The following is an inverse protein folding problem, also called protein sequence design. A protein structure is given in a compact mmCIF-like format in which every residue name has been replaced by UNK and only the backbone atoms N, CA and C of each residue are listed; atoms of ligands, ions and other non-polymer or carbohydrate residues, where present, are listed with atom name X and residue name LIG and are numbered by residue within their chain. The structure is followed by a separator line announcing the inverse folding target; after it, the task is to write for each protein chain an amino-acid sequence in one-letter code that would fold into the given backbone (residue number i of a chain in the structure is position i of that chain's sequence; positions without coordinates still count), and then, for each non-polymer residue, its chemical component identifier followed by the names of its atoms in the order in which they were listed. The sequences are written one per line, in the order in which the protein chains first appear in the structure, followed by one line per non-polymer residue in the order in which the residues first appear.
data_IF_041696974862
#
_entry.id   IF_041696974862
#
_cell.length_a   1.000
_cell.length_b   1.000
_cell.length_c   1.000
_cell.angle_alpha   90.00
_cell.angle_beta   90.00
_cell.angle_gamma   90.00
#
_symmetry.space_group_name_H-M   'P 1'
#
loop_
_entity.id
_entity.type
_entity.pdbx_description
1 polymer ?
#
# COMPACT_ATOMS: atom_id res chain seq x y z
N UNK A 1 110.04 -37.85 -1.90
CA UNK A 1 109.61 -39.01 -0.91
C UNK A 1 108.72 -38.30 0.32
N UNK A 2 107.72 -38.62 0.20
CA UNK A 2 106.34 -37.85 1.01
C UNK A 2 107.13 -38.11 2.67
N UNK A 3 106.78 -37.17 3.80
CA UNK A 3 106.92 -36.67 4.44
C UNK A 3 106.86 -37.57 5.56
N UNK A 4 105.85 -38.56 5.16
CA UNK A 4 104.67 -39.84 5.39
C UNK A 4 105.38 -40.97 5.47
N UNK A 5 106.60 -41.43 4.32
CA UNK A 5 107.12 -42.60 4.28
C UNK A 5 108.53 -41.77 5.46
N UNK A 6 108.95 -41.03 5.68
CA UNK A 6 110.58 -40.55 6.23
C UNK A 6 109.82 -40.85 7.65
N UNK A 7 108.76 -40.08 8.28
CA UNK A 7 108.27 -40.24 9.29
C UNK A 7 108.30 -42.27 10.14
N UNK A 8 107.21 -42.73 8.81
CA UNK A 8 106.97 -44.26 9.18
C UNK A 8 108.71 -44.77 9.37
N UNK A 9 109.50 -44.68 8.64
CA UNK A 9 110.97 -45.07 8.78
C UNK A 9 111.49 -45.14 9.81
N UNK A 10 111.41 -43.58 10.41
CA UNK A 10 112.22 -43.11 11.59
C UNK A 10 111.28 -44.30 12.73
N UNK A 11 110.10 -44.20 12.84
CA UNK A 11 109.43 -45.54 13.68
C UNK A 11 109.86 -46.68 13.81
N UNK A 12 110.04 -47.08 12.53
CA UNK A 12 110.40 -48.71 11.88
C UNK A 12 111.87 -48.86 12.50
N UNK A 13 112.98 -48.01 12.54
CA UNK A 13 114.25 -48.17 13.22
C UNK A 13 113.96 -48.24 14.73
N UNK A 14 113.41 -47.16 15.29
CA UNK A 14 113.46 -47.31 17.02
C UNK A 14 112.99 -48.40 17.23
N UNK A 15 111.95 -48.96 16.57
CA UNK A 15 111.17 -50.17 17.15
C UNK A 15 112.38 -51.35 16.84
N UNK A 16 112.87 -51.14 15.14
CA UNK A 16 113.79 -52.39 15.52
C UNK A 16 114.98 -52.04 16.53
N UNK A 17 115.45 -50.84 16.95
CA UNK A 17 116.65 -51.11 17.67
C UNK A 17 116.22 -51.05 19.11
N UNK A 18 114.86 -51.00 19.47
CA UNK A 18 114.66 -51.79 20.72
C UNK A 18 114.71 -53.21 20.71
N UNK A 19 114.00 -53.74 19.60
CA UNK A 19 113.87 -55.12 19.37
C UNK A 19 115.20 -56.01 19.46
N UNK A 20 116.44 -55.16 18.80
CA UNK A 20 117.71 -55.63 18.37
C UNK A 20 118.26 -55.36 20.32
N UNK A 21 117.96 -54.30 21.29
CA UNK A 21 118.99 -54.05 22.47
C UNK A 21 117.67 -55.63 23.28
N UNK A 22 116.40 -55.57 23.15
CA UNK A 22 116.20 -56.63 23.81
C UNK A 22 116.65 -58.15 23.46
N UNK A 23 116.84 -58.53 22.34
CA UNK A 23 117.79 -59.59 21.92
C UNK A 23 119.07 -60.03 22.52
N UNK A 24 119.84 -58.81 22.09
CA UNK A 24 121.20 -59.11 23.17
C UNK A 24 120.89 -58.59 24.69
N UNK A 25 120.23 -58.53 25.49
CA UNK A 25 119.80 -58.71 26.60
C UNK A 25 119.38 -60.30 26.70
N UNK A 26 118.79 -60.61 26.09
CA UNK A 26 117.97 -61.90 25.97
C UNK A 26 118.89 -62.77 26.31
N UNK A 27 120.59 -62.81 25.39
CA UNK A 27 121.45 -63.65 25.55
C UNK A 27 122.47 -63.42 26.47
N UNK A 28 122.28 -62.49 26.78
CA UNK A 28 123.48 -62.87 28.29
C UNK A 28 123.26 -63.85 29.30
N UNK A 29 124.07 -64.64 29.81
CA UNK A 29 124.03 -65.21 31.07
C UNK A 29 124.57 -64.75 31.90
N UNK A 30 124.38 -64.66 32.95
CA UNK A 30 125.06 -64.52 34.26
C UNK A 30 125.45 -65.59 35.39
N UNK A 31 125.94 -65.89 35.63
CA UNK A 31 126.18 -67.37 36.48
C UNK A 31 126.02 -67.04 38.14
N UNK A 32 125.41 -65.27 38.67
CA UNK A 32 125.34 -65.19 39.98
C UNK A 32 123.68 -64.87 39.95
N UNK A 33 123.38 -65.24 41.16
CA UNK A 33 121.56 -65.15 41.66
C UNK A 33 121.50 -63.61 41.26
N UNK A 34 122.03 -62.86 41.82
CA UNK A 34 121.76 -61.03 42.11
C UNK A 34 121.74 -61.12 40.78
N UNK A 35 122.80 -61.53 39.54
CA UNK A 35 122.86 -60.52 38.38
C UNK A 35 121.84 -61.24 37.97
N UNK A 36 121.24 -62.87 37.56
CA UNK A 36 120.68 -63.28 36.71
C UNK A 36 119.02 -62.22 37.33
N UNK A 37 118.37 -62.06 38.53
CA UNK A 37 117.72 -60.96 39.03
C UNK A 37 117.56 -59.98 38.64
N UNK A 38 118.59 -59.01 38.09
CA UNK A 38 118.44 -57.75 37.31
C UNK A 38 118.29 -57.99 35.88
N UNK A 39 119.03 -58.81 35.46
CA UNK A 39 118.62 -59.56 33.94
C UNK A 39 117.46 -59.63 33.81
N UNK A 40 116.84 -60.93 34.79
CA UNK A 40 115.08 -60.46 34.31
C UNK A 40 114.06 -59.44 34.68
N UNK A 41 114.63 -58.48 35.51
CA UNK A 41 113.74 -57.04 35.75
C UNK A 41 114.49 -56.28 34.49
N UNK A 42 115.38 -56.03 33.98
CA UNK A 42 115.69 -55.34 32.83
C UNK A 42 115.10 -56.16 31.88
N UNK A 43 114.82 -57.63 31.10
CA UNK A 43 114.10 -57.87 30.16
C UNK A 43 112.74 -57.96 30.16
N UNK A 44 112.09 -58.01 31.62
CA UNK A 44 110.68 -57.29 31.81
C UNK A 44 110.37 -56.30 31.29
N UNK A 45 111.20 -54.98 31.96
CA UNK A 45 111.22 -53.49 32.00
C UNK A 45 111.37 -53.33 29.93
N UNK A 46 112.29 -53.51 29.73
CA UNK A 46 112.68 -53.58 28.31
C UNK A 46 111.30 -54.18 27.12
N UNK A 47 110.79 -55.12 27.45
CA UNK A 47 109.23 -56.27 26.98
C UNK A 47 108.43 -55.03 26.94
N UNK A 48 108.11 -54.40 28.21
CA UNK A 48 106.63 -53.50 28.67
C UNK A 48 107.32 -52.26 27.81
N UNK A 49 108.07 -51.84 27.69
CA UNK A 49 108.53 -50.19 26.87
C UNK A 49 108.37 -50.75 25.36
N UNK A 50 109.04 -52.00 24.74
CA UNK A 50 108.45 -52.79 23.50
C UNK A 50 106.67 -52.15 23.47
N UNK A 51 106.05 -53.24 24.23
CA UNK A 51 104.80 -53.35 24.07
C UNK A 51 104.08 -52.02 24.09
N UNK A 52 104.36 -51.22 24.69
CA UNK A 52 103.94 -49.80 24.90
C UNK A 52 104.19 -48.82 23.85
N UNK A 53 105.11 -49.15 23.15
CA UNK A 53 105.64 -48.04 22.20
C UNK A 53 105.35 -48.59 20.79
N UNK A 54 105.34 -49.95 20.38
CA UNK A 54 104.48 -50.46 19.41
C UNK A 54 103.10 -50.58 19.63
N UNK A 55 102.31 -50.14 20.61
CA UNK A 55 100.74 -49.99 20.69
C UNK A 55 100.96 -48.54 20.68
N UNK A 56 101.51 -47.45 20.70
CA UNK A 56 101.52 -46.01 20.33
C UNK A 56 101.69 -45.77 19.15
N UNK A 57 102.84 -46.56 18.48
CA UNK A 57 103.11 -46.41 17.08
C UNK A 57 101.91 -46.59 15.73
N UNK A 58 101.26 -47.98 16.45
CA UNK A 58 99.90 -48.05 15.76
C UNK A 58 98.71 -47.31 15.72
N UNK A 59 98.83 -46.57 17.29
CA UNK A 59 97.93 -45.56 17.46
C UNK A 59 98.14 -44.50 16.61
N UNK A 60 99.11 -44.20 16.38
CA UNK A 60 99.48 -42.94 15.67
C UNK A 60 99.41 -43.28 13.86
N UNK A 61 99.91 -44.37 13.80
CA UNK A 61 99.75 -44.45 12.03
C UNK A 61 98.23 -44.22 11.52
N UNK A 62 97.38 -45.11 12.61
CA UNK A 62 95.56 -45.14 12.41
C UNK A 62 95.13 -43.47 12.10
N UNK A 63 95.63 -42.63 13.01
CA UNK A 63 94.74 -41.67 13.49
C UNK A 63 95.51 -40.74 12.67
N UNK A 64 96.51 -40.41 12.56
CA UNK A 64 97.46 -39.11 12.03
C UNK A 64 97.19 -38.82 10.50
N UNK A 65 96.38 -37.65 10.01
CA UNK A 65 96.25 -37.12 8.92
C UNK A 65 97.22 -36.42 7.91
N UNK A 66 98.60 -37.30 7.86
CA UNK A 66 99.46 -37.18 7.26
C UNK A 66 99.40 -36.62 5.87
N UNK A 67 98.43 -36.51 5.16
CA UNK A 67 98.17 -36.68 3.91
C UNK A 67 97.15 -35.46 3.54
N UNK A 68 96.40 -34.43 4.45
CA UNK A 68 96.07 -33.65 4.43
C UNK A 68 96.23 -31.93 4.17
N UNK A 69 96.56 -31.53 3.07
CA UNK A 69 96.67 -30.43 3.08
C UNK A 69 96.19 -29.29 3.66
N UNK A 70 96.31 -29.00 4.95
CA UNK A 70 95.45 -28.02 5.87
C UNK A 70 95.96 -27.00 5.74
N UNK A 71 94.83 -25.72 5.69
CA UNK A 71 95.12 -24.21 6.08
C UNK A 71 94.42 -23.86 6.98
N UNK A 72 94.61 -23.24 7.84
CA UNK A 72 93.95 -22.15 8.95
C UNK A 72 93.95 -20.95 8.12
N UNK A 73 92.53 -20.61 9.13
CA UNK A 73 92.40 -19.26 8.88
C UNK A 73 92.26 -18.42 9.83
N UNK A 74 92.97 -17.20 10.27
CA UNK A 74 93.10 -16.40 11.50
C UNK A 74 93.06 -14.99 11.08
N UNK A 75 91.66 -14.33 12.35
CA UNK A 75 92.09 -12.94 12.37
C UNK A 75 90.38 -12.77 12.59
N UNK A 76 90.12 -11.35 12.56
CA UNK A 76 88.97 -10.45 13.95
C UNK A 76 87.77 -11.04 13.10
N UNK A 77 86.46 -11.16 14.00
CA UNK A 77 85.23 -11.06 13.57
C UNK A 77 84.95 -9.73 12.25
N UNK A 78 84.31 -10.25 11.23
CA UNK A 78 84.39 -9.60 10.10
C UNK A 78 84.82 -9.14 8.88
N UNK A 79 86.43 -9.81 9.92
CA UNK A 79 87.42 -9.42 8.58
C UNK A 79 87.67 -10.56 7.14
N UNK A 80 86.45 -10.85 6.74
CA UNK A 80 85.97 -11.85 5.43
C UNK A 80 87.16 -13.13 5.48
N UNK A 81 87.23 -13.61 6.74
CA UNK A 81 87.36 -14.94 6.76
C UNK A 81 86.61 -16.02 6.37
N UNK A 82 85.28 -15.94 6.08
CA UNK A 82 84.14 -16.73 5.80
C UNK A 82 84.03 -16.53 4.49
N UNK A 83 83.88 -14.94 3.94
CA UNK A 83 84.11 -14.83 2.27
C UNK A 83 85.62 -15.49 1.35
N UNK A 84 86.52 -15.95 2.34
CA UNK A 84 87.61 -16.25 1.25
C UNK A 84 87.60 -17.87 1.60
N UNK A 85 86.90 -18.32 2.91
CA UNK A 85 86.72 -19.91 2.91
C UNK A 85 85.97 -20.14 1.42
N UNK A 86 84.81 -19.70 1.54
CA UNK A 86 83.43 -19.33 0.51
C UNK A 86 84.06 -19.38 -0.94
N UNK A 87 85.08 -18.61 -0.98
CA UNK A 87 85.41 -18.39 -2.30
C UNK A 87 86.12 -19.39 -3.12
N UNK A 88 86.99 -20.24 -2.02
CA UNK A 88 87.95 -21.23 -1.97
C UNK A 88 87.11 -22.85 -2.30
N UNK A 89 85.87 -22.64 -1.66
CA UNK A 89 85.27 -23.88 -1.43
C UNK A 89 84.56 -23.90 -3.18
N UNK A 90 83.87 -22.38 -3.69
CA UNK A 90 83.58 -22.67 -4.82
C UNK A 90 84.57 -22.64 -5.85
N UNK A 91 86.21 -22.44 -5.71
CA UNK A 91 87.27 -22.11 -6.84
C UNK A 91 87.53 -23.68 -6.90
N UNK A 92 87.57 -24.48 -6.11
CA UNK A 92 87.99 -25.81 -6.05
C UNK A 92 86.47 -26.40 -6.00
N UNK A 93 85.35 -26.25 -6.67
CA UNK A 93 84.72 -26.89 -6.49
C UNK A 93 84.19 -27.84 -5.85
N UNK A 94 83.85 -27.64 -4.85
CA UNK A 94 83.59 -28.53 -3.64
C UNK A 94 82.46 -29.15 -3.48
N UNK A 95 82.56 -30.54 -3.84
CA UNK A 95 80.88 -31.38 -4.07
C UNK A 95 80.07 -31.15 -3.37
N UNK A 96 80.38 -30.81 -2.16
CA UNK A 96 78.48 -30.39 -1.17
C UNK A 96 78.43 -29.47 -1.49
N UNK A 97 79.29 -28.38 -1.32
CA UNK A 97 78.71 -27.02 -1.92
C UNK A 97 78.02 -26.67 -3.43
N UNK A 98 78.68 -27.25 -4.28
CA UNK A 98 77.77 -27.62 -5.46
C UNK A 98 76.92 -28.39 -5.15
N UNK A 99 76.88 -29.50 -4.93
CA UNK A 99 75.11 -30.11 -4.36
C UNK A 99 74.52 -28.85 -3.80
N UNK A 100 74.53 -28.32 -3.01
CA UNK A 100 73.90 -27.20 -2.11
C UNK A 100 73.52 -26.05 -2.88
N UNK A 101 74.07 -25.72 -4.24
CA UNK A 101 74.00 -24.49 -5.34
C UNK A 101 72.91 -25.01 -5.84
N UNK A 102 72.88 -26.43 -6.48
CA UNK A 102 72.48 -26.45 -7.21
C UNK A 102 70.59 -27.03 -6.84
N UNK A 103 70.82 -27.07 -5.71
CA UNK A 103 69.85 -27.91 -4.73
C UNK A 103 68.64 -26.25 -4.70
N UNK A 104 69.90 -25.77 -4.18
CA UNK A 104 69.17 -23.82 -3.90
C UNK A 104 68.12 -23.49 -5.26
N UNK A 105 68.96 -23.64 -6.34
CA UNK A 105 68.79 -22.79 -7.74
C UNK A 105 67.18 -24.19 -8.27
N UNK A 106 67.51 -25.62 -7.81
CA UNK A 106 66.41 -26.11 -8.49
C UNK A 106 64.90 -25.27 -7.39
N UNK A 107 64.82 -25.22 -5.78
CA UNK A 107 64.23 -24.67 -5.54
C UNK A 107 63.45 -23.34 -5.36
N UNK A 108 64.81 -22.13 -6.12
CA UNK A 108 64.16 -21.48 -6.32
C UNK A 108 63.14 -21.20 -7.74
N UNK A 109 63.47 -22.27 -8.39
CA UNK A 109 62.67 -22.40 -9.59
C UNK A 109 61.44 -22.99 -9.11
N UNK A 110 61.23 -24.09 -8.59
CA UNK A 110 60.37 -24.41 -8.30
C UNK A 110 59.16 -23.28 -7.72
N UNK A 111 59.50 -22.48 -6.49
CA UNK A 111 58.75 -21.57 -5.90
C UNK A 111 58.53 -20.52 -7.15
N UNK A 112 59.49 -20.53 -7.83
CA UNK A 112 58.95 -19.79 -8.89
C UNK A 112 58.00 -20.14 -9.64
N UNK A 113 58.08 -21.14 -10.19
CA UNK A 113 56.90 -21.94 -10.91
C UNK A 113 55.51 -22.00 -10.18
N UNK A 114 55.79 -22.73 -8.73
CA UNK A 114 54.22 -22.42 -8.20
C UNK A 114 54.05 -21.41 -8.05
N UNK A 115 54.54 -20.00 -8.05
CA UNK A 115 54.09 -18.36 -7.91
C UNK A 115 53.42 -17.79 -8.93
N UNK A 116 54.18 -18.48 -10.09
CA UNK A 116 53.79 -17.84 -11.57
C UNK A 116 52.37 -18.95 -11.79
N UNK A 117 52.16 -19.99 -11.42
CA UNK A 117 50.97 -20.79 -11.33
C UNK A 117 49.36 -20.16 -10.90
N UNK A 118 50.30 -19.70 -9.25
CA UNK A 118 48.82 -19.29 -8.62
C UNK A 118 48.49 -17.94 -8.85
N UNK A 119 49.65 -17.19 -9.57
CA UNK A 119 49.45 -15.86 -9.69
C UNK A 119 48.22 -16.00 -11.19
N UNK A 120 48.53 -16.82 -11.90
CA UNK A 120 48.05 -16.77 -13.59
C UNK A 120 46.35 -17.12 -13.05
N UNK A 121 45.85 -18.45 -12.34
CA UNK A 121 44.96 -19.35 -11.87
C UNK A 121 44.02 -17.50 -11.16
N UNK A 122 44.54 -16.66 -10.11
CA UNK A 122 44.27 -15.94 -9.29
C UNK A 122 43.85 -15.00 -10.32
N UNK A 123 44.29 -14.16 -11.74
CA UNK A 123 43.91 -13.24 -12.64
C UNK A 123 43.17 -14.45 -13.12
N UNK A 124 42.80 -15.36 -13.94
CA UNK A 124 41.29 -16.14 -14.46
C UNK A 124 40.43 -16.10 -13.53
N UNK A 125 40.85 -16.40 -12.03
CA UNK A 125 39.12 -16.15 -11.21
C UNK A 125 38.94 -14.70 -11.15
N UNK A 126 39.70 -13.73 -10.81
CA UNK A 126 39.47 -12.69 -11.09
C UNK A 126 39.15 -11.82 -12.21
N UNK A 127 39.21 -12.49 -13.71
CA UNK A 127 38.84 -11.78 -14.80
C UNK A 127 37.68 -12.36 -14.98
N UNK A 128 36.91 -13.86 -14.85
CA UNK A 128 36.05 -14.33 -14.89
C UNK A 128 34.78 -14.32 -14.05
N UNK A 129 35.55 -13.57 -12.98
CA UNK A 129 34.73 -12.78 -11.60
C UNK A 129 33.67 -11.42 -12.25
N UNK A 130 34.82 -10.52 -13.01
CA UNK A 130 34.67 -9.20 -13.47
C UNK A 130 34.09 -9.46 -14.34
N UNK A 131 33.70 -10.77 -15.41
CA UNK A 131 32.97 -10.40 -16.57
C UNK A 131 31.67 -11.12 -16.00
N UNK A 132 31.25 -11.98 -15.01
CA UNK A 132 30.04 -11.96 -14.46
C UNK A 132 29.76 -10.92 -13.90
N UNK A 133 30.32 -10.15 -12.96
CA UNK A 133 29.90 -8.76 -12.27
C UNK A 133 29.63 -7.99 -13.54
N UNK A 134 30.18 -7.77 -14.54
CA UNK A 134 29.64 -7.01 -15.59
C UNK A 134 28.21 -7.28 -16.35
N UNK A 135 28.56 -8.58 -16.40
CA UNK A 135 27.14 -9.39 -16.95
C UNK A 135 25.80 -8.87 -15.52
N UNK A 136 25.75 -9.14 -15.18
CA UNK A 136 25.20 -9.47 -13.25
C UNK A 136 24.55 -7.60 -13.74
N UNK A 137 25.64 -6.46 -14.05
CA UNK A 137 24.95 -4.85 -14.14
C UNK A 137 24.54 -4.74 -14.96
N UNK A 138 24.45 -5.85 -16.18
CA UNK A 138 23.93 -5.19 -17.43
C UNK A 138 22.08 -5.76 -17.43
N UNK A 139 22.09 -6.98 -16.88
CA UNK A 139 20.74 -7.71 -16.55
C UNK A 139 19.93 -6.82 -15.38
N UNK A 140 20.66 -6.91 -14.46
CA UNK A 140 19.81 -5.47 -14.12
C UNK A 140 19.65 -3.88 -14.45
N UNK A 141 20.35 -3.77 -15.42
CA UNK A 141 20.03 -2.39 -15.97
C UNK A 141 18.93 -2.79 -16.86
N UNK A 142 18.71 -3.76 -17.78
CA UNK A 142 17.30 -4.06 -18.51
C UNK A 142 16.07 -4.31 -17.70
N UNK A 143 16.61 -4.97 -16.66
CA UNK A 143 15.38 -4.94 -15.45
C UNK A 143 14.93 -3.81 -14.68
N UNK A 144 15.66 -2.79 -14.97
CA UNK A 144 15.51 -1.20 -14.41
C UNK A 144 14.68 -1.13 -15.52
N UNK A 145 15.42 -1.13 -17.03
CA UNK A 145 14.90 -0.26 -17.55
C UNK A 145 13.36 -0.87 -18.46
N UNK A 146 12.78 -2.50 -18.29
CA UNK A 146 11.43 -3.00 -18.25
C UNK A 146 10.62 -2.25 -16.93
N UNK A 147 11.16 -2.17 -15.95
CA UNK A 147 10.03 -1.55 -14.87
C UNK A 147 10.01 -0.07 -14.64
N UNK A 148 10.78 0.70 -15.69
CA UNK A 148 10.61 2.07 -15.91
C UNK A 148 9.57 2.38 -16.66
N UNK A 149 10.03 1.17 -17.90
CA UNK A 149 8.60 1.46 -19.12
C UNK A 149 7.22 0.78 -18.74
N UNK A 150 7.24 0.03 -17.75
CA UNK A 150 6.09 -0.66 -17.45
C UNK A 150 5.38 0.33 -16.27
N UNK A 151 5.78 1.01 -15.28
CA UNK A 151 5.55 1.90 -14.70
C UNK A 151 5.23 3.15 -15.61
N UNK A 152 5.56 3.46 -16.67
CA UNK A 152 5.58 4.49 -17.27
C UNK A 152 4.34 4.35 -17.93
N UNK A 153 3.97 3.17 -18.63
CA UNK A 153 2.76 2.66 -19.51
C UNK A 153 1.35 2.57 -18.63
N UNK A 154 1.50 2.34 -17.09
CA UNK A 154 0.37 2.50 -16.03
C UNK A 154 0.45 3.88 -15.98
N UNK A 155 1.42 4.51 -15.26
CA UNK A 155 0.94 5.84 -15.05
C UNK A 155 -0.15 6.99 -16.38
N UNK A 156 0.74 6.65 -17.61
CA UNK A 156 0.03 6.79 -18.71
C UNK A 156 -1.96 6.23 -18.54
N UNK A 157 -1.74 5.10 -18.66
CA UNK A 157 -3.44 4.20 -18.18
C UNK A 157 -4.09 4.90 -17.06
N UNK A 158 -3.53 5.01 -16.15
CA UNK A 158 -4.18 5.80 -15.23
C UNK A 158 -4.53 7.02 -14.97
N UNK A 159 -3.97 7.82 -16.25
CA UNK A 159 -3.95 9.32 -16.69
C UNK A 159 -5.29 9.11 -17.35
N UNK A 160 -5.30 8.49 -18.15
CA UNK A 160 -6.40 8.34 -19.56
C UNK A 160 -7.85 7.78 -18.44
N UNK A 161 -7.61 6.97 -17.48
CA UNK A 161 -8.89 6.52 -16.63
C UNK A 161 -9.50 7.72 -15.77
N UNK A 162 -8.21 8.17 -15.57
CA UNK A 162 -8.93 10.21 -14.54
C UNK A 162 -9.22 11.04 -15.43
N UNK A 163 -8.50 11.27 -16.69
CA UNK A 163 -9.41 11.99 -17.50
C UNK A 163 -10.84 11.50 -18.12
N UNK A 164 -10.86 10.05 -17.97
CA UNK A 164 -12.22 9.28 -18.49
C UNK A 164 -13.34 10.33 -17.11
N UNK A 165 -13.03 9.82 -16.20
CA UNK A 165 -13.61 9.79 -15.05
C UNK A 165 -13.88 11.23 -14.62
N UNK A 166 -13.32 12.07 -14.57
CA UNK A 166 -13.09 13.92 -14.41
C UNK A 166 -14.24 13.75 -15.69
N UNK A 167 -14.47 13.56 -17.07
CA UNK A 167 -15.66 13.79 -17.79
C UNK A 167 -16.83 13.36 -17.43
N UNK A 168 -17.31 12.27 -16.98
CA UNK A 168 -18.10 11.41 -16.63
C UNK A 168 -18.38 12.34 -15.16
N UNK A 169 -17.91 12.79 -14.51
CA UNK A 169 -18.26 13.41 -12.88
C UNK A 169 -18.43 14.61 -13.64
N UNK A 170 -18.19 15.59 -14.83
CA UNK A 170 -18.52 16.95 -15.36
C UNK A 170 -20.12 16.66 -15.95
N UNK A 171 -19.83 15.79 -16.86
CA UNK A 171 -21.61 15.19 -17.32
C UNK A 171 -22.28 15.03 -16.54
N UNK A 172 -22.23 14.35 -15.61
CA UNK A 172 -23.15 14.03 -14.20
C UNK A 172 -23.80 15.22 -13.70
N UNK A 173 -23.07 15.96 -13.15
CA UNK A 173 -22.96 17.62 -13.20
C UNK A 173 -23.83 18.25 -13.05
N UNK A 174 -23.82 18.41 -14.83
CA UNK A 174 -24.42 19.71 -15.55
C UNK A 174 -26.02 18.82 -15.42
N UNK A 175 -25.87 17.42 -15.99
CA UNK A 175 -27.29 16.65 -15.99
C UNK A 175 -28.18 17.01 -14.40
N UNK A 176 -27.24 17.17 -13.72
CA UNK A 176 -27.86 17.20 -12.05
C UNK A 176 -28.43 18.58 -12.14
N UNK A 177 -27.53 19.36 -12.85
CA UNK A 177 -28.37 21.15 -12.80
C UNK A 177 -28.82 21.41 -13.71
N UNK A 178 -29.75 20.57 -14.50
CA UNK A 178 -30.54 20.61 -15.21
C UNK A 178 -32.14 20.04 -14.77
N UNK A 179 -31.68 18.85 -13.87
CA UNK A 179 -32.47 17.88 -13.59
C UNK A 179 -33.23 19.14 -12.24
N UNK A 180 -32.17 19.96 -11.31
CA UNK A 180 -32.67 20.61 -10.20
C UNK A 180 -33.47 21.94 -10.60
N UNK A 181 -33.15 22.40 -12.50
CA UNK A 181 -33.65 23.41 -12.83
C UNK A 181 -35.64 23.10 -13.01
N UNK A 182 -34.88 21.93 -13.97
CA UNK A 182 -36.63 20.94 -14.27
C UNK A 182 -37.71 20.90 -13.14
N UNK A 183 -36.69 20.72 -11.77
CA UNK A 183 -37.98 20.03 -10.70
C UNK A 183 -38.50 21.95 -9.98
N UNK A 184 -37.46 22.99 -10.02
CA UNK A 184 -37.72 24.06 -9.57
C UNK A 184 -38.54 24.64 -10.72
N UNK A 185 -38.98 24.16 -11.71
CA UNK A 185 -39.81 25.11 -13.17
C UNK A 185 -41.60 23.85 -12.47
N UNK A 186 -40.94 23.40 -12.44
CA UNK A 186 -42.44 21.89 -12.31
C UNK A 186 -43.02 22.52 -10.99
N UNK A 187 -42.03 22.67 -9.77
CA UNK A 187 -42.74 23.13 -8.17
C UNK A 187 -43.14 24.57 -8.49
N UNK A 188 -43.14 25.35 -9.29
CA UNK A 188 -43.49 26.78 -9.87
C UNK A 188 -44.61 26.27 -10.30
N UNK A 189 -44.72 25.34 -11.59
CA UNK A 189 -45.72 25.52 -12.23
C UNK A 189 -46.86 24.49 -11.04
N UNK A 190 -46.52 23.41 -10.44
CA UNK A 190 -47.61 23.19 -9.84
C UNK A 190 -48.19 23.89 -8.34
N UNK A 191 -47.14 25.18 -7.68
CA UNK A 191 -47.62 25.93 -7.05
C UNK A 191 -48.83 27.16 -8.12
N UNK A 192 -48.52 27.27 -9.02
CA UNK A 192 -49.64 28.10 -9.56
C UNK A 192 -51.25 27.26 -10.38
N UNK A 193 -50.89 25.54 -10.46
CA UNK A 193 -51.82 25.06 -10.41
C UNK A 193 -53.11 25.08 -9.21
N UNK A 194 -51.66 25.23 -8.14
CA UNK A 194 -52.96 24.71 -6.62
C UNK A 194 -53.03 26.27 -6.00
N UNK A 195 -52.97 27.03 -6.77
CA UNK A 195 -53.78 28.71 -6.64
C UNK A 195 -54.62 28.62 -7.56
N UNK A 196 -54.94 28.54 -8.68
CA UNK A 196 -55.81 28.23 -9.52
C UNK A 196 -56.74 27.58 -9.17
N UNK A 197 -56.50 26.03 -8.60
CA UNK A 197 -57.63 25.05 -7.79
C UNK A 197 -58.32 25.90 -6.93
N UNK A 198 -57.88 26.68 -6.29
CA UNK A 198 -58.18 27.16 -4.92
C UNK A 198 -59.00 28.19 -4.80
N UNK A 199 -58.75 29.08 -6.01
CA UNK A 199 -60.08 30.48 -6.94
C UNK A 199 -60.68 29.59 -7.60
N UNK A 200 -60.78 28.34 -8.22
CA UNK A 200 -61.77 27.28 -8.60
C UNK A 200 -62.88 27.27 -7.50
N UNK A 201 -62.08 26.63 -6.56
CA UNK A 201 -62.76 26.15 -5.41
C UNK A 201 -63.43 27.65 -5.13
N UNK A 202 -63.39 28.13 -4.64
CA UNK A 202 -63.70 29.61 -4.35
C UNK A 202 -65.33 30.06 -5.04
N UNK A 203 -64.95 29.99 -6.61
CA UNK A 203 -65.63 30.62 -7.44
C UNK A 203 -67.04 29.65 -7.49
N UNK A 204 -66.95 28.24 -7.26
CA UNK A 204 -67.59 27.27 -7.05
C UNK A 204 -68.68 27.35 -5.70
N UNK A 205 -67.87 27.63 -4.56
CA UNK A 205 -68.16 27.81 -3.58
C UNK A 205 -69.56 29.60 -3.53
N UNK A 206 -68.98 30.03 -4.37
CA UNK A 206 -69.98 31.21 -4.47
C UNK A 206 -70.95 31.27 -5.21
N UNK A 207 -70.72 30.67 -6.85
CA UNK A 207 -72.38 30.01 -7.08
C UNK A 207 -73.34 29.34 -6.77
N UNK A 208 -72.36 28.28 -5.95
CA UNK A 208 -73.42 27.53 -5.51
C UNK A 208 -74.02 28.24 -4.16
N UNK A 209 -73.45 29.28 -3.62
CA UNK A 209 -74.27 30.29 -2.69
C UNK A 209 -75.18 30.91 -3.15
N UNK A 210 -74.87 31.39 -4.71
CA UNK A 210 -75.66 32.62 -5.29
C UNK A 210 -76.98 31.53 -5.84
N UNK A 211 -76.76 30.38 -5.91
CA UNK A 211 -77.99 28.96 -6.56
C UNK A 211 -78.85 28.79 -5.38
N UNK A 212 -78.44 28.96 -4.40
CA UNK A 212 -79.02 29.07 -3.03
C UNK A 212 -79.84 30.04 -2.63
N UNK A 213 -79.37 31.38 -2.89
CA UNK A 213 -80.09 32.32 -2.86
C UNK A 213 -81.30 32.22 -3.69
N UNK A 214 -80.96 32.40 -5.35
CA UNK A 214 -81.91 32.32 -6.63
C UNK A 214 -83.07 31.25 -6.30
N UNK A 215 -82.81 30.15 -5.32
CA UNK A 215 -83.50 29.32 -4.84
C UNK A 215 -84.46 29.45 -3.62
N UNK A 216 -84.27 30.63 -2.77
CA UNK A 216 -84.67 31.15 -2.11
C UNK A 216 -85.95 32.06 -2.23
N UNK A 217 -85.12 32.75 -3.50
CA UNK A 217 -86.24 34.07 -4.68
C UNK A 217 -87.05 33.21 -4.81
N UNK A 218 -87.29 32.18 -5.54
CA UNK A 218 -87.82 31.25 -6.26
C UNK A 218 -88.95 30.78 -5.40
N UNK A 219 -88.87 29.83 -4.08
CA UNK A 219 -89.60 29.81 -3.26
C UNK A 219 -90.43 31.12 -2.78
N UNK A 220 -89.99 31.84 -2.63
CA UNK A 220 -90.81 33.26 -2.56
C UNK A 220 -91.60 34.19 -3.49
N UNK A 221 -91.36 33.76 -4.63
CA UNK A 221 -91.93 34.02 -5.86
C UNK A 221 -93.49 33.03 -6.00
N UNK A 222 -93.33 31.91 -6.01
CA UNK A 222 -93.50 30.31 -6.04
C UNK A 222 -94.79 31.01 -4.66
N UNK A 223 -94.27 31.31 -3.38
CA UNK A 223 -95.43 31.74 -2.18
C UNK A 223 -96.04 32.83 -2.73
N UNK A 224 -95.94 33.74 -3.08
CA UNK A 224 -95.94 34.78 -3.77
C UNK A 224 -97.24 34.45 -5.01
N UNK A 225 -96.94 33.73 -5.71
CA UNK A 225 -97.89 33.36 -6.78
C UNK A 225 -99.22 32.29 -6.47
N UNK A 226 -99.03 31.74 -5.16
CA UNK A 226 -99.54 30.57 -4.44
C UNK A 226 -100.94 32.13 -3.76
N UNK A 227 -99.88 32.72 -2.92
CA UNK A 227 -101.08 34.11 -2.47
C UNK A 227 -101.88 34.10 -3.91
N UNK A 228 -101.19 34.99 -4.51
CA UNK A 228 -102.39 35.53 -5.65
C UNK A 228 -103.39 34.77 -6.31
N UNK A 229 -102.85 33.53 -6.74
CA UNK A 229 -103.79 32.64 -7.19
C UNK A 229 -105.21 32.27 -5.90
N UNK A 230 -104.64 32.30 -4.75
CA UNK A 230 -105.50 31.71 -3.69
C UNK A 230 -106.54 33.06 -3.32
N UNK A 231 -105.99 34.88 -3.91
CA UNK A 231 -106.80 36.41 -3.96
C UNK A 231 -107.48 35.93 -5.41
N UNK A 232 -107.52 35.44 -6.22
CA UNK A 232 -108.10 35.30 -7.65
C UNK A 232 -109.08 34.11 -7.25
N UNK A 233 -109.37 33.29 -6.98
CA UNK A 233 -110.53 32.39 -6.11
C UNK A 233 -111.05 33.00 -5.13
N UNK A 234 -110.40 33.51 -4.10
CA UNK A 234 -111.56 34.51 -3.10
C UNK A 234 -112.20 35.72 -4.37
N UNK A 235 -111.32 36.65 -5.41
CA UNK A 235 -112.14 37.46 -6.17
C UNK A 235 -113.10 36.79 -6.90
N UNK A 236 -112.92 35.16 -7.11
CA UNK A 236 -114.03 34.55 -8.47
C UNK A 236 -115.13 34.04 -7.16
N UNK A 237 -114.73 33.74 -6.01
CA UNK A 237 -115.64 33.33 -5.02
C UNK A 237 -116.52 34.36 -4.93
N UNK A 238 -116.25 35.64 -4.64
CA UNK A 238 -116.54 36.88 -4.68
C UNK A 238 -117.81 37.03 -5.35
N UNK A 239 -117.22 37.10 -6.60
CA UNK A 239 -117.93 37.73 -8.23
C UNK A 239 -119.27 36.56 -8.08
N UNK A 240 -119.34 35.57 -7.97
CA UNK A 240 -119.98 33.99 -7.20
C UNK A 240 -121.04 34.32 -6.49
N UNK A 241 -120.88 34.98 -5.47
CA UNK A 241 -121.71 35.82 -4.24
C UNK A 241 -122.24 36.74 -4.92
N UNK A 242 -121.47 37.76 -5.53
CA UNK A 242 -121.94 39.27 -5.94
C UNK A 242 -123.41 38.54 -6.96
N UNK A 243 -122.98 37.29 -7.99
CA UNK A 243 -123.68 37.30 -9.00
C UNK A 243 -125.12 36.02 -8.26
N UNK A 244 -125.09 35.75 -7.50
CA UNK A 244 -126.03 35.29 -6.63
C UNK A 244 -126.82 36.19 -5.97
N UNK A 245 -125.88 37.14 -5.46
CA UNK A 245 -126.82 38.59 -4.81
C UNK A 245 -127.61 39.20 -5.54
N UNK A 246 -126.88 39.08 -7.34
CA UNK A 246 -127.78 40.09 -8.30
C UNK A 246 -128.92 38.94 -8.49
N UNK A 247 -129.17 37.92 -9.16
CA UNK A 247 -129.93 36.64 -9.28
C UNK A 247 -131.03 37.02 -7.95
N UNK A 248 -130.73 36.81 -6.94
CA UNK A 248 -131.62 37.05 -5.40
C UNK A 248 -132.52 38.57 -5.45
N UNK A 249 -131.83 39.45 -5.88
CA UNK A 249 -132.59 40.71 -6.21
C UNK A 249 -133.55 40.97 -7.34
N UNK A 250 -132.82 40.19 -8.47
CA UNK A 250 -133.99 39.98 -9.94
C UNK A 250 -135.38 38.92 -9.19
N UNK A 251 -135.07 38.26 -8.68
CA UNK A 251 -135.96 37.41 -7.58
C UNK A 251 -137.20 38.06 -6.46
N UNK A 252 -136.44 39.22 -5.78
CA UNK A 252 -136.98 40.06 -5.27
C UNK A 252 -137.90 40.91 -6.23
N UNK A 253 -137.23 41.56 -7.09
CA UNK A 253 -137.81 42.14 -7.90
C UNK A 253 -139.45 41.24 -8.73
N UNK A 254 -139.05 40.67 -9.02
CA UNK A 254 -140.38 40.13 -9.69
C UNK A 254 -141.39 39.27 -8.75
N UNK A 255 -140.65 39.32 -7.73
CA UNK A 255 -141.65 38.88 -6.89
C UNK A 255 -142.75 40.15 -5.97
N UNK A 256 -141.74 41.28 -6.16
CA UNK A 256 -142.65 42.67 -6.28
C UNK A 256 -143.60 43.22 -7.51
N UNK A 257 -143.75 42.61 -8.30
CA UNK A 257 -144.48 42.86 -9.62
C UNK A 257 -146.16 42.24 -9.29
N UNK A 258 -145.53 41.24 -8.74
CA UNK A 258 -146.80 39.98 -8.70
C UNK A 258 -147.92 40.27 -7.31
N UNK A 259 -147.49 41.23 -6.37
CA UNK A 259 -147.91 41.62 -4.70
C UNK A 259 -148.58 43.01 -5.57
N UNK A 260 -148.32 43.96 -5.96
CA UNK A 260 -149.01 45.01 -6.93
C UNK A 260 -150.01 44.84 -7.82
N UNK A 261 -150.37 43.61 -8.37
CA UNK A 261 -151.34 43.80 -9.21
C UNK A 261 -152.38 42.81 -8.71
N UNK A 262 -152.58 42.19 -7.22
CA UNK A 262 -153.94 42.19 -6.89
C UNK A 262 -154.22 42.83 -5.32
N UNK A 263 -153.68 44.44 -5.47
CA UNK A 263 -154.19 45.18 -4.15
C UNK A 263 -155.25 46.15 -5.14
N UNK A 264 -155.07 46.36 -6.63
CA UNK A 264 -155.96 47.31 -7.15
C UNK A 264 -157.06 47.45 -7.29
N UNK A 265 -157.88 46.05 -7.28
CA UNK A 265 -159.01 45.57 -7.71
C UNK A 265 -160.54 46.10 -6.84
N UNK A 266 -160.21 45.82 -5.13
CA UNK A 266 -161.02 45.89 -4.48
C UNK A 266 -161.26 46.63 -3.24
N UNK A 267 -160.58 48.12 -3.71
CA UNK A 267 -160.87 49.21 -3.09
C UNK A 267 -161.60 50.73 -3.63
N UNK A 268 -162.50 50.29 -4.78
CA UNK A 268 -163.25 51.71 -5.75
C UNK A 268 -164.56 51.25 -5.35
N UNK A 269 -165.63 50.43 -4.29
CA UNK A 269 -166.89 50.69 -4.51
C UNK A 269 -166.56 50.90 -2.67
N UNK A 270 -167.64 52.27 -2.24
CA UNK A 270 -168.18 52.31 -0.73
C UNK A 270 -166.79 53.00 0.06
N UNK A 271 -166.52 54.25 0.40
CA UNK A 271 -167.11 54.81 0.94
C UNK A 271 -167.81 54.77 2.67
N UNK A 272 -166.79 55.50 3.14
CA UNK A 272 -167.49 56.39 4.44
C UNK A 272 -166.35 56.47 5.30
N UNK A 273 -165.82 58.16 5.33
CA UNK A 273 -165.58 58.65 6.75
C UNK A 273 -164.18 58.81 6.60
N UNK A 274 -163.52 59.68 5.84
CA UNK A 274 -163.25 61.25 6.25
C UNK A 274 -161.60 61.05 6.93
N UNK A 275 -160.45 61.81 6.57
CA UNK A 275 -160.46 63.07 6.33
C UNK A 275 -160.06 64.21 6.89
N UNK A 276 -158.93 64.63 6.83
CA UNK A 276 -158.00 65.94 6.37
C UNK A 276 -157.40 66.53 8.50
N UNK A 277 -156.46 66.91 8.74
CA UNK A 277 -156.05 68.45 8.63
C UNK A 277 -154.36 68.67 9.23
N UNK A 278 -154.08 69.35 8.30
CA UNK A 278 -152.46 69.72 8.54
C UNK A 278 -151.23 69.83 9.31
N UNK A 279 -150.02 70.52 8.94
CA UNK A 279 -149.86 71.00 8.04
C UNK A 279 -147.82 71.13 8.13
N UNK A 280 -147.46 71.91 6.57
CA UNK A 280 -146.48 73.22 6.73
C UNK A 280 -145.36 73.41 8.44
N UNK A 281 -144.11 73.80 7.82
CA UNK A 281 -143.45 74.08 7.60
C UNK A 281 -141.95 73.82 9.02
N UNK A 282 -140.57 74.58 8.18
CA UNK A 282 -139.74 74.60 9.06
C UNK A 282 -138.91 73.21 9.46
N UNK A 283 -137.45 73.34 8.82
CA UNK A 283 -136.34 74.10 8.86
C UNK A 283 -134.90 73.87 8.71
N UNK A 284 -134.23 74.46 8.26
CA UNK A 284 -132.68 74.10 8.77
C UNK A 284 -131.39 73.59 9.15
N UNK A 285 -130.32 73.07 8.78
CA UNK A 285 -129.28 73.78 9.08
C UNK A 285 -128.32 72.59 9.80
N UNK A 286 -126.87 72.13 9.06
CA UNK A 286 -125.75 71.39 9.67
C UNK A 286 -124.94 70.65 9.21
N UNK A 287 -123.95 71.78 8.38
CA UNK A 287 -122.89 71.21 7.74
C UNK A 287 -121.77 71.37 8.97
N UNK A 288 -120.65 70.55 8.81
CA UNK A 288 -119.51 70.35 9.44
C UNK A 288 -118.94 68.97 9.46
N UNK A 289 -118.34 68.49 8.62
CA UNK A 289 -116.35 68.47 8.59
C UNK A 289 -115.52 67.01 9.57
N UNK A 290 -114.56 67.00 9.08
CA UNK A 290 -113.50 66.77 8.36
C UNK A 290 -113.03 65.84 8.22
N UNK A 291 -112.05 65.67 7.25
CA UNK A 291 -110.44 64.65 7.37
C UNK A 291 -109.95 63.79 7.70
#
# INVERSE_FOLDING_TARGET
MSKAQDFSKLYARVASDIATALDDVSRLDVSNDKGNAHLASVKEKLGEMKSRFDGEITYLEKHAEWDNFTIAFFGETNAGKSTIIESLRILFEEKKRQALIARNQATASDIQAVFSSKSDELIEELSTRYVNFCEDIATLGDDIGALVNQTQRDLQSTRQQLEHTQQDYAYCKERLSVATNDLDSTRQTLQGTETRLADSQRALAQSQGELQQVGLQLQGVRSDFQRSQQQLTEQGAQLQTAQTQLSECLRQSEAARISLEQQAKLKLVIGLVGGVVIGVIAGAVGYAQLL
#
